data_IF_303803219190
#
_entry.id   IF_303803219190
#
_cell.length_a   1.000
_cell.length_b   1.000
_cell.length_c   1.000
_cell.angle_alpha   90.00
_cell.angle_beta   90.00
_cell.angle_gamma   90.00
#
_symmetry.space_group_name_H-M   'P 1'
#
loop_
_entity.id
_entity.type
_entity.pdbx_description
1 polymer ?
#
# COMPACT_ATOMS: atom_id res chain seq x y z
N UNK A 1 -14.66 13.68 -12.84
CA UNK A 1 -12.91 12.93 -12.82
C UNK A 1 -12.75 11.88 -13.36
N UNK A 2 -11.76 11.82 -14.18
CA UNK A 2 -11.37 10.42 -14.70
C UNK A 2 -9.51 10.33 -14.82
N UNK A 3 -9.44 9.29 -14.27
CA UNK A 3 -7.88 9.28 -14.11
C UNK A 3 -7.11 7.70 -14.69
N UNK A 4 -6.22 7.83 -15.69
CA UNK A 4 -5.84 6.72 -16.30
C UNK A 4 -4.11 6.92 -15.85
N UNK A 5 -3.46 5.50 -16.39
CA UNK A 5 -2.11 5.33 -16.13
C UNK A 5 -1.47 4.49 -16.99
N UNK A 6 -0.59 4.51 -17.96
CA UNK A 6 0.01 3.78 -18.52
C UNK A 6 0.96 2.68 -17.54
N UNK A 7 0.87 1.65 -17.73
CA UNK A 7 1.64 0.64 -17.23
C UNK A 7 3.58 0.91 -17.52
N UNK A 8 3.58 0.76 -18.89
CA UNK A 8 4.83 0.93 -19.35
C UNK A 8 5.72 2.45 -18.33
N UNK A 9 5.13 3.36 -19.06
CA UNK A 9 5.70 5.09 -18.72
C UNK A 9 5.46 4.60 -16.95
N UNK A 10 4.88 4.18 -15.96
CA UNK A 10 4.82 4.41 -14.25
C UNK A 10 5.73 3.32 -14.35
N UNK A 11 6.30 2.90 -14.49
CA UNK A 11 7.06 1.08 -14.30
C UNK A 11 8.46 1.94 -14.67
N UNK A 12 8.56 2.75 -15.73
CA UNK A 12 9.72 3.42 -16.64
C UNK A 12 10.23 4.57 -15.43
N UNK A 13 9.19 5.10 -15.03
CA UNK A 13 9.54 6.64 -14.28
C UNK A 13 9.01 6.69 -12.88
N UNK A 14 8.23 5.75 -12.33
CA UNK A 14 7.71 5.72 -11.55
C UNK A 14 7.83 4.89 -10.16
N UNK A 15 9.03 4.03 -10.36
CA UNK A 15 9.61 2.69 -9.74
C UNK A 15 10.06 3.07 -8.96
N UNK A 16 10.10 2.51 -7.71
CA UNK A 16 10.98 2.87 -6.82
C UNK A 16 11.73 1.09 -5.59
N UNK A 17 13.04 1.35 -5.51
CA UNK A 17 13.22 0.35 -5.48
C UNK A 17 12.75 0.02 -3.55
N UNK A 18 12.69 -1.48 -2.85
CA UNK A 18 12.24 -1.26 -1.83
C UNK A 18 13.28 -2.31 -0.79
N UNK A 19 13.90 -2.43 0.21
CA UNK A 19 14.62 -3.08 1.02
C UNK A 19 14.15 -5.03 0.50
N UNK A 20 12.51 -5.04 0.03
CA UNK A 20 12.25 -6.15 -0.11
C UNK A 20 11.18 -6.66 -1.44
N UNK A 21 11.63 -5.44 -2.49
CA UNK A 21 10.86 -5.55 -3.66
C UNK A 21 10.71 -4.32 -4.56
N UNK A 22 9.97 -4.19 -4.73
CA UNK A 22 9.77 -2.78 -5.26
C UNK A 22 8.34 -1.87 -5.41
N UNK A 23 8.36 -1.21 -5.58
CA UNK A 23 6.54 -0.03 -5.49
C UNK A 23 6.87 0.66 -7.10
N UNK A 24 5.52 0.59 -7.29
CA UNK A 24 4.92 1.41 -8.75
C UNK A 24 3.96 2.52 -8.75
N UNK A 25 4.17 3.60 -8.66
CA UNK A 25 3.14 4.61 -8.52
C UNK A 25 2.43 4.44 -10.03
N UNK A 26 0.88 4.44 -10.01
CA UNK A 26 0.30 4.39 -11.15
C UNK A 26 -0.62 5.71 -10.79
N UNK A 27 -1.50 6.18 -9.82
CA UNK A 27 -2.09 7.28 -9.42
C UNK A 27 -1.60 7.70 -8.42
N UNK A 28 -1.97 8.60 -8.09
CA UNK A 28 -1.24 9.41 -6.89
C UNK A 28 -0.28 8.90 -6.52
N UNK A 29 0.79 9.67 -5.15
CA UNK A 29 2.15 9.12 -4.61
C UNK A 29 2.17 9.60 -3.08
N UNK A 30 2.85 9.00 -2.52
CA UNK A 30 3.95 9.05 -0.88
C UNK A 30 4.91 8.96 -0.85
N UNK A 31 5.72 9.15 -0.28
CA UNK A 31 6.60 9.05 0.32
C UNK A 31 7.42 7.36 0.21
N UNK A 32 6.70 6.55 0.31
CA UNK A 32 6.75 5.28 -0.15
C UNK A 32 7.03 4.78 -1.84
N UNK A 33 6.21 5.23 -2.41
CA UNK A 33 5.63 5.09 -4.19
C UNK A 33 6.51 6.04 -4.89
N UNK A 34 7.25 7.26 -4.47
CA UNK A 34 8.13 8.45 -5.32
C UNK A 34 9.34 7.88 -5.62
N UNK A 35 9.81 7.99 -6.59
CA UNK A 35 11.47 7.90 -7.03
C UNK A 35 12.31 8.61 -5.73
N UNK A 36 13.26 8.28 -5.35
CA UNK A 36 14.48 9.06 -4.62
C UNK A 36 14.48 10.35 -4.44
N UNK A 37 14.32 10.82 -6.11
CA UNK A 37 14.73 12.31 -6.42
C UNK A 37 13.43 13.39 -6.50
N UNK A 38 12.78 12.40 -6.31
CA UNK A 38 11.21 13.73 -6.01
C UNK A 38 11.60 13.91 -4.29
N UNK A 39 11.17 14.92 -4.05
CA UNK A 39 10.47 15.09 -2.89
C UNK A 39 9.01 14.95 -2.67
N UNK A 40 9.16 13.75 -1.24
CA UNK A 40 7.65 13.22 -0.86
C UNK A 40 6.54 14.20 -0.81
N UNK A 41 5.71 13.91 -1.05
CA UNK A 41 4.64 14.99 -0.31
C UNK A 41 4.66 15.12 0.92
N UNK A 42 4.30 16.35 1.68
CA UNK A 42 3.92 16.48 3.05
C UNK A 42 3.52 15.40 3.56
N UNK A 43 3.91 15.16 4.98
CA UNK A 43 3.18 13.88 5.74
C UNK A 43 1.41 14.35 6.18
N UNK A 44 1.54 15.47 5.85
CA UNK A 44 -0.32 16.41 5.91
C UNK A 44 -1.01 15.76 4.45
N UNK A 45 -2.73 15.53 4.47
CA UNK A 45 -3.00 15.03 3.88
C UNK A 45 -3.22 16.48 3.11
N UNK A 46 -3.54 16.28 1.49
CA UNK A 46 -4.09 17.41 0.79
C UNK A 46 -4.63 18.67 1.29
N UNK A 47 -4.84 19.82 2.15
CA UNK A 47 -5.04 20.62 1.95
C UNK A 47 -7.03 21.22 1.44
N UNK A 48 -7.16 19.94 0.75
CA UNK A 48 -8.62 20.32 -0.13
C UNK A 48 -9.67 19.58 0.06
N UNK A 49 -11.17 19.40 -0.23
CA UNK A 49 -11.91 18.62 -0.58
C UNK A 49 -11.70 17.71 -1.40
N UNK A 50 -10.95 17.83 -2.04
CA UNK A 50 -10.69 17.14 -3.51
C UNK A 50 -10.63 15.59 -3.20
N UNK A 51 -10.83 14.72 -3.58
CA UNK A 51 -10.45 13.37 -4.01
C UNK A 51 -9.01 13.31 -4.15
N UNK A 52 -8.51 12.51 -3.79
CA UNK A 52 -6.81 12.13 -3.87
C UNK A 52 -6.60 10.58 -4.01
N UNK A 53 -6.95 10.17 -4.85
CA UNK A 53 -6.70 8.52 -4.88
C UNK A 53 -5.73 8.22 -5.40
N UNK A 54 -5.50 6.93 -4.92
CA UNK A 54 -4.05 6.20 -4.87
C UNK A 54 -4.41 4.66 -5.57
N UNK A 55 -2.86 4.77 -6.43
CA UNK A 55 -3.04 3.50 -7.02
C UNK A 55 -1.61 3.22 -6.90
N UNK A 56 -1.38 1.95 -7.06
CA UNK A 56 0.22 1.71 -6.72
C UNK A 56 0.38 0.15 -6.79
N UNK A 57 1.31 -0.86 -7.44
CA UNK A 57 1.57 -1.76 -7.29
C UNK A 57 3.36 -2.24 -6.55
N UNK A 58 2.82 -2.93 -5.63
CA UNK A 58 3.70 -3.46 -4.80
C UNK A 58 4.30 -4.95 -5.18
N UNK A 59 5.52 -5.17 -5.33
CA UNK A 59 6.17 -6.22 -5.88
C UNK A 59 7.06 -6.96 -4.52
N UNK A 60 6.60 -7.58 -4.34
CA UNK A 60 7.44 -8.21 -3.04
C UNK A 60 8.48 -9.51 -3.48
N UNK A 61 9.60 -9.68 -2.99
CA UNK A 61 10.69 -11.14 -3.39
C UNK A 61 9.91 -12.61 -2.12
N UNK A 62 10.72 -13.26 -3.22
CA UNK A 62 10.32 -14.54 -2.41
C UNK A 62 10.36 -14.44 -0.74
N UNK A 63 9.71 -14.90 -0.03
CA UNK A 63 9.78 -15.05 1.35
C UNK A 63 9.99 -13.65 2.20
N UNK A 64 9.86 -12.73 1.43
CA UNK A 64 9.51 -10.88 1.51
C UNK A 64 8.41 -10.88 3.25
N UNK A 65 8.62 -10.36 4.34
CA UNK A 65 7.78 -9.91 5.56
C UNK A 65 7.22 -8.66 5.18
N UNK A 66 6.14 -8.38 5.17
CA UNK A 66 5.69 -7.22 5.69
C UNK A 66 5.02 -7.26 6.83
N UNK A 67 5.04 -6.67 8.09
CA UNK A 67 4.92 -6.59 9.36
C UNK A 67 3.48 -6.07 9.66
N UNK A 68 2.48 -6.72 10.81
CA UNK A 68 1.52 -6.31 11.21
C UNK A 68 1.24 -4.61 10.75
N UNK A 69 0.17 -4.10 10.15
CA UNK A 69 0.15 -2.75 9.98
C UNK A 69 -0.85 -2.01 9.80
N UNK A 70 -1.46 -0.93 9.65
CA UNK A 70 -2.61 0.11 9.43
C UNK A 70 -2.53 1.57 8.77
N UNK A 71 -3.41 1.92 8.11
CA UNK A 71 -3.49 3.17 7.29
C UNK A 71 -4.40 3.83 7.72
N UNK A 72 -4.47 4.96 7.19
CA UNK A 72 -5.57 5.76 7.45
C UNK A 72 -6.57 6.35 6.37
N UNK A 73 -6.59 5.04 5.65
CA UNK A 73 -7.56 5.46 4.56
C UNK A 73 -8.17 3.77 4.28
N UNK A 74 -9.21 3.13 3.56
CA UNK A 74 -9.85 2.63 3.02
C UNK A 74 -9.03 2.06 2.00
N UNK A 75 -9.09 0.69 1.95
CA UNK A 75 -8.14 0.07 0.74
C UNK A 75 -8.22 -1.08 0.51
N UNK A 76 -8.62 -1.16 -0.98
CA UNK A 76 -8.45 -2.69 -1.77
C UNK A 76 -6.92 -3.31 -1.91
N UNK A 77 -6.67 -4.46 -1.95
CA UNK A 77 -5.80 -4.90 -2.27
C UNK A 77 -5.75 -6.07 -3.26
N UNK A 78 -5.46 -6.48 -4.68
CA UNK A 78 -5.44 -7.35 -5.41
C UNK A 78 -4.43 -7.94 -5.96
N UNK A 79 -4.62 -9.17 -5.62
CA UNK A 79 -3.11 -10.34 -5.93
C UNK A 79 -2.58 -10.11 -7.63
N UNK A 80 -2.01 -9.98 -8.19
CA UNK A 80 -2.09 -9.75 -9.62
C UNK A 80 -1.10 -10.68 -9.78
N UNK A 81 -0.34 -11.62 -9.06
CA UNK A 81 1.14 -12.42 -9.61
C UNK A 81 1.34 -13.42 -7.99
N UNK A 82 2.12 -14.18 -8.40
CA UNK A 82 2.39 -15.03 -7.01
C UNK A 82 1.07 -15.43 -5.75
N UNK A 83 1.70 -15.69 -4.72
CA UNK A 83 1.33 -16.05 -3.54
C UNK A 83 1.60 -16.01 -2.13
N UNK A 84 1.09 -16.02 -1.36
CA UNK A 84 1.23 -15.92 0.24
C UNK A 84 0.62 -15.83 1.08
N UNK A 85 1.05 -15.19 2.30
CA UNK A 85 -0.04 -15.76 3.21
C UNK A 85 -0.39 -14.26 4.02
N UNK A 86 -1.48 -13.59 4.23
CA UNK A 86 -2.33 -12.90 5.37
C UNK A 86 -2.86 -13.08 6.26
N UNK A 87 -1.59 -12.84 7.58
CA UNK A 87 -1.79 -13.89 8.83
C UNK A 87 -2.48 -14.68 8.40
N UNK A 88 -3.70 -15.62 8.43
CA UNK A 88 -3.54 -17.30 8.59
C UNK A 88 -4.66 -17.44 7.26
N UNK A 89 -4.62 -16.77 6.41
CA UNK A 89 -5.66 -16.90 5.24
C UNK A 89 -4.41 -16.81 4.00
N UNK A 90 -4.36 -17.63 3.31
CA UNK A 90 -3.61 -17.82 1.83
C UNK A 90 -4.33 -17.13 1.10
N UNK A 91 -3.31 -16.19 0.12
CA UNK A 91 -3.39 -15.51 -0.58
C UNK A 91 -2.44 -16.28 -2.16
N UNK A 92 -3.73 -15.90 -2.93
CA UNK A 92 -3.21 -16.29 -4.13
C UNK A 92 -3.84 -15.28 -5.55
N UNK A 93 -2.92 -15.27 -6.68
CA UNK A 93 -3.41 -14.80 -8.01
C UNK A 93 -5.07 -14.38 -7.99
N UNK A 94 -5.85 -13.29 -7.98
CA UNK A 94 -6.89 -12.72 -8.22
C UNK A 94 -7.57 -12.56 -6.74
N UNK A 95 -7.11 -13.02 -5.86
CA UNK A 95 -7.53 -12.63 -4.22
C UNK A 95 -7.28 -11.10 -4.30
N UNK A 96 -8.48 -11.00 -3.18
CA UNK A 96 -9.23 -9.28 -3.46
C UNK A 96 -9.02 -9.74 -1.60
N UNK A 97 -8.29 -8.53 -0.81
CA UNK A 97 -8.64 -8.31 0.57
C UNK A 97 -9.10 -6.56 0.47
N UNK A 98 -9.65 -6.35 1.87
CA UNK A 98 -10.55 -4.77 2.06
C UNK A 98 -9.68 -4.64 3.47
N UNK A 99 -9.79 -3.65 3.57
CA UNK A 99 -9.53 -2.92 5.06
C UNK A 99 -9.88 -1.77 4.98
N UNK A 100 -10.71 -1.45 6.24
CA UNK A 100 -10.71 0.08 6.70
C UNK A 100 -9.90 0.66 7.09
N UNK A 101 -9.70 2.02 7.21
CA UNK A 101 -9.59 2.76 7.64
C UNK A 101 -8.51 2.60 9.38
N UNK A 102 -7.64 2.68 9.45
CA UNK A 102 -7.47 2.62 10.93
C UNK A 102 -7.69 0.62 11.43
N UNK A 103 -7.93 -0.04 10.42
CA UNK A 103 -7.48 -1.49 11.10
C UNK A 103 -6.67 -2.48 10.61
N UNK A 104 -5.55 -2.27 11.67
CA UNK A 104 -4.45 -3.69 11.50
C UNK A 104 -4.84 -4.52 10.80
N UNK A 105 -4.00 -5.21 10.23
CA UNK A 105 -3.68 -6.39 9.39
C UNK A 105 -2.17 -7.32 9.28
N UNK A 106 -2.24 -8.11 8.63
CA UNK A 106 -1.20 -9.02 8.95
C UNK A 106 -0.52 -9.54 9.68
N UNK A 107 0.54 -10.06 9.48
CA UNK A 107 1.71 -9.91 8.37
C UNK A 107 1.22 -10.72 7.31
N UNK A 108 1.92 -10.02 6.01
CA UNK A 108 1.94 -10.60 4.81
C UNK A 108 2.98 -11.39 4.44
N UNK A 109 2.96 -12.38 4.41
CA UNK A 109 4.68 -13.15 3.97
C UNK A 109 4.28 -13.75 2.71
N UNK A 110 5.55 -13.00 1.43
CA UNK A 110 5.77 -13.84 0.27
C UNK A 110 5.79 -15.02 0.57
N UNK A 111 5.29 -16.21 -0.30
CA UNK A 111 5.65 -17.11 -0.98
C UNK A 111 6.72 -17.67 -1.96
N UNK A 112 7.55 -18.82 -1.99
CA UNK A 112 8.71 -19.10 -2.63
C UNK A 112 8.73 -18.20 -4.17
N UNK A 113 7.46 -17.90 -4.92
CA UNK A 113 7.48 -17.00 -5.83
C UNK A 113 7.94 -15.56 -5.80
N UNK A 114 7.10 -15.08 -4.32
CA UNK A 114 7.24 -13.84 -4.20
C UNK A 114 5.27 -13.72 -4.54
N UNK A 115 5.32 -12.11 -3.92
CA UNK A 115 4.07 -11.72 -4.27
C UNK A 115 3.72 -10.53 -4.68
N UNK A 116 2.78 -10.10 -5.61
CA UNK A 116 2.50 -8.65 -6.71
C UNK A 116 0.77 -8.28 -6.00
N UNK A 117 0.66 -7.26 -5.61
CA UNK A 117 -0.22 -6.92 -5.53
C UNK A 117 -1.05 -4.95 -6.18
N UNK A 118 -2.07 -4.77 -6.61
CA UNK A 118 -2.24 -3.52 -6.53
C UNK A 118 -2.92 -2.74 -5.39
N UNK A 119 -2.51 -1.98 -4.70
CA UNK A 119 -3.28 -0.96 -3.80
C UNK A 119 -4.01 0.08 -4.63
N UNK A 120 -5.30 -0.04 -3.90
CA UNK A 120 -6.24 0.98 -4.37
C UNK A 120 -6.43 1.76 -3.28
N UNK A 121 -6.71 3.06 -3.48
CA UNK A 121 -7.77 3.49 -2.03
C UNK A 121 -8.24 4.94 -3.09
N UNK A 122 -8.98 5.30 -2.17
CA UNK A 122 -9.86 6.35 -2.42
C UNK A 122 -9.75 8.02 -2.42
N UNK A 123 -8.45 7.69 -1.43
CA UNK A 123 -7.76 9.04 -0.45
C UNK A 123 -6.76 8.74 -0.37
N UNK A 124 -5.63 10.32 -0.29
CA UNK A 124 -4.23 10.08 0.27
C UNK A 124 -3.86 9.54 1.18
N UNK A 125 -3.38 8.84 1.41
CA UNK A 125 -2.57 8.02 2.65
C UNK A 125 -1.20 8.80 2.70
N UNK A 126 -0.75 8.62 3.82
CA UNK A 126 0.89 8.96 3.96
C UNK A 126 1.95 7.25 3.95
N UNK A 127 1.65 6.49 4.30
CA UNK A 127 2.08 5.05 4.32
C UNK A 127 1.58 4.10 5.43
N UNK A 128 1.93 2.88 5.50
CA UNK A 128 1.86 2.16 6.53
C UNK A 128 2.44 2.53 7.99
N UNK A 129 1.47 2.35 9.02
CA UNK A 129 1.96 2.58 10.53
C UNK A 129 2.52 0.76 11.22
N UNK A 130 3.22 0.74 11.55
CA UNK A 130 3.52 -0.57 12.10
C UNK A 130 3.47 -0.74 13.59
N UNK A 131 2.68 -2.09 13.72
CA UNK A 131 2.68 -2.23 15.27
C UNK A 131 3.63 -3.09 15.59
N UNK A 132 3.86 -3.49 16.88
CA UNK A 132 2.85 -2.33 17.86
C UNK A 132 2.86 -1.14 17.82
N UNK A 133 4.78 -0.30 17.50
CA UNK A 133 4.97 0.96 17.81
C UNK A 133 3.59 2.04 17.64
N UNK A 134 2.51 1.93 16.86
CA UNK A 134 1.83 2.51 16.40
C UNK A 134 0.68 2.18 17.48
N UNK A 135 0.30 1.27 18.52
CA UNK A 135 -0.70 1.23 18.45
C UNK A 135 -1.91 2.03 19.74
N UNK A 136 -1.01 3.10 20.10
CA UNK A 136 -1.30 4.29 20.78
C UNK A 136 -2.56 5.14 19.48
N UNK A 137 -1.97 5.51 18.70
CA UNK A 137 -2.52 6.27 17.48
C UNK A 137 -3.70 5.04 17.11
N UNK A 138 -3.67 3.84 16.86
CA UNK A 138 -5.12 3.33 16.38
C UNK A 138 -6.15 3.25 17.16
N UNK A 139 -5.65 3.30 18.73
CA UNK A 139 -7.02 3.45 19.80
C UNK A 139 -7.07 4.78 19.88
N UNK A 140 -6.32 5.42 20.16
CA UNK A 140 -6.99 6.89 20.23
C UNK A 140 -7.72 7.15 18.37
N UNK A 141 -7.59 6.55 17.48
CA UNK A 141 -8.68 6.98 16.30
C UNK A 141 -9.88 5.84 16.28
N UNK A 142 -10.11 4.63 16.96
CA UNK A 142 -11.03 3.88 17.19
C UNK A 142 -11.79 4.49 18.09
N UNK A 143 -11.29 5.40 18.77
CA UNK A 143 -12.32 5.82 19.80
C UNK A 143 -13.18 7.03 19.67
N UNK A 144 -12.51 7.58 18.27
CA UNK A 144 -13.44 8.57 17.90
C UNK A 144 -14.42 8.28 16.42
N UNK A 145 -14.78 7.22 16.47
CA UNK A 145 -15.83 6.51 15.26
C UNK A 145 -16.33 5.48 16.76
#
# INVERSE_FOLDING_TARGET
>A
MVLTADSILARSTRRRQTSTGWNTAYIGANRYTLPPDEKPPDEKPPDDDALHPMAFLVEKGPGAVTRPHFHQADQFQVIVAGRGMLGDHEFSDGAVHYTDAYSAYGPIVAGKSGIWWFTLRNRWDPGARYMPAEREVLNAARDRH
#
